data_IF_048665909278
#
_entry.id   IF_048665909278
#
_cell.length_a   1.000
_cell.length_b   1.000
_cell.length_c   1.000
_cell.angle_alpha   90.00
_cell.angle_beta   90.00
_cell.angle_gamma   90.00
#
_symmetry.space_group_name_H-M   'P 1'
#
loop_
_entity.id
_entity.type
_entity.pdbx_description
1 polymer ?
#
# COMPACT_ATOMS: atom_id res chain seq x y z
N UNK A 1 10.86 12.64 8.77
CA UNK A 1 9.86 14.05 9.15
C UNK A 1 9.94 14.94 7.48
N UNK A 2 10.35 14.44 6.32
CA UNK A 2 10.54 15.50 5.33
C UNK A 2 8.79 15.61 4.30
N UNK A 3 8.38 14.32 4.43
CA UNK A 3 7.56 13.64 3.08
C UNK A 3 5.85 13.96 4.03
N UNK A 4 5.72 13.78 5.07
CA UNK A 4 4.24 14.61 5.56
C UNK A 4 4.21 16.11 5.30
N UNK A 5 5.01 16.59 5.28
CA UNK A 5 5.38 18.11 5.01
C UNK A 5 5.27 18.50 3.70
N UNK A 6 5.92 17.86 2.35
CA UNK A 6 5.26 18.09 1.21
C UNK A 6 4.00 17.83 1.02
N UNK A 7 3.80 16.73 1.30
CA UNK A 7 2.21 16.32 0.99
C UNK A 7 1.46 17.41 1.52
N UNK A 8 1.55 17.92 2.84
CA UNK A 8 0.59 18.48 3.33
C UNK A 8 0.53 20.46 2.93
N UNK A 9 1.70 20.50 2.34
CA UNK A 9 2.03 21.67 1.37
C UNK A 9 0.91 21.67 -0.21
N UNK A 10 1.04 20.23 -0.73
CA UNK A 10 0.73 19.98 -1.93
C UNK A 10 -0.50 19.70 -1.90
N UNK A 11 -1.55 19.23 -1.00
CA UNK A 11 -2.66 19.19 -0.33
C UNK A 11 -3.52 20.83 -0.86
N UNK A 12 -2.79 21.41 0.32
CA UNK A 12 -2.72 23.02 0.46
C UNK A 12 -3.35 23.58 -0.79
N UNK A 13 -2.38 23.40 -1.45
CA UNK A 13 -2.02 24.00 -2.84
C UNK A 13 -3.08 23.71 -3.54
N UNK A 14 -3.56 22.51 -3.70
CA UNK A 14 -4.37 21.74 -4.52
C UNK A 14 -5.68 22.12 -3.94
N UNK A 15 -6.00 23.08 -3.01
CA UNK A 15 -7.64 24.14 -2.21
C UNK A 15 -7.87 23.18 -1.13
N UNK A 16 -7.50 21.66 -0.46
CA UNK A 16 -7.73 21.07 0.61
C UNK A 16 -6.86 22.32 2.13
N UNK A 17 -8.67 22.45 2.70
CA UNK A 17 -8.33 23.64 3.69
C UNK A 17 -7.66 22.07 4.70
N UNK A 18 -6.30 22.67 5.37
CA UNK A 18 -5.32 21.91 6.25
C UNK A 18 -5.92 21.65 7.65
N UNK A 19 -7.30 22.05 7.88
CA UNK A 19 -8.47 21.54 9.32
C UNK A 19 -8.41 20.51 8.46
N UNK A 20 -8.86 20.23 7.39
CA UNK A 20 -9.49 18.73 7.19
C UNK A 20 -7.86 17.46 6.79
N UNK A 21 -7.01 17.99 6.80
CA UNK A 21 -5.58 17.20 6.52
C UNK A 21 -5.55 16.61 8.11
N UNK A 22 -5.31 15.10 8.14
CA UNK A 22 -4.78 14.51 8.91
C UNK A 22 -3.03 13.98 8.82
N UNK A 23 -1.89 14.74 9.46
CA UNK A 23 -0.61 13.88 8.55
C UNK A 23 -0.19 13.16 9.59
N UNK A 24 0.43 11.82 9.39
CA UNK A 24 0.85 11.30 10.21
C UNK A 24 2.40 11.10 9.52
N UNK A 25 3.68 11.32 10.14
CA UNK A 25 4.75 11.28 9.31
C UNK A 25 5.76 11.16 10.76
N UNK A 26 5.87 10.07 11.37
CA UNK A 26 6.59 9.23 12.16
C UNK A 26 6.71 7.64 11.96
N UNK A 27 5.89 7.16 11.12
CA UNK A 27 5.89 5.89 10.93
C UNK A 27 7.41 5.95 9.55
N UNK A 28 7.62 4.29 9.59
CA UNK A 28 9.17 4.56 8.91
C UNK A 28 8.52 3.09 7.62
N UNK A 29 7.42 2.47 7.89
CA UNK A 29 7.08 1.40 7.12
C UNK A 29 5.41 1.52 6.83
N UNK A 30 4.40 1.06 6.08
CA UNK A 30 3.22 0.96 5.38
C UNK A 30 2.58 0.64 7.51
N UNK A 31 3.05 -0.72 7.90
CA UNK A 31 2.45 -1.00 8.98
C UNK A 31 2.42 -0.32 10.41
N UNK A 32 3.55 0.63 10.86
CA UNK A 32 3.44 1.64 11.45
C UNK A 32 2.22 2.77 10.89
N UNK A 33 2.43 3.46 9.74
CA UNK A 33 2.04 4.18 9.46
C UNK A 33 0.38 4.05 9.94
N UNK A 34 -0.26 2.76 9.54
CA UNK A 34 -2.01 2.01 9.98
C UNK A 34 -2.23 2.19 11.64
N UNK A 35 -0.63 1.62 12.28
CA UNK A 35 -1.06 1.70 13.45
C UNK A 35 -0.69 2.76 14.61
N UNK A 36 -0.41 3.99 14.00
CA UNK A 36 -0.34 5.47 14.30
C UNK A 36 -1.55 6.61 13.69
N UNK A 37 -1.38 6.23 12.39
CA UNK A 37 -3.07 6.37 11.88
C UNK A 37 -4.17 6.26 12.70
N UNK A 38 -4.16 4.56 13.07
CA UNK A 38 -5.64 4.62 13.05
C UNK A 38 -6.46 5.43 14.44
N UNK A 39 -5.40 5.67 15.77
CA UNK A 39 -6.26 6.48 16.98
C UNK A 39 -6.47 7.58 16.32
N UNK A 40 -5.82 8.27 15.04
CA UNK A 40 -6.64 9.54 14.76
C UNK A 40 -7.55 9.79 13.70
N UNK A 41 -8.65 8.26 13.34
CA UNK A 41 -9.20 8.35 12.24
C UNK A 41 -10.39 8.87 13.52
N UNK A 42 -11.54 9.68 12.70
CA UNK A 42 -12.68 10.42 13.21
C UNK A 42 -13.87 9.33 14.04
N UNK A 43 -13.57 7.81 12.78
CA UNK A 43 -14.46 6.82 13.44
C UNK A 43 -13.88 5.78 13.52
N UNK A 44 -14.14 5.10 14.45
CA UNK A 44 -13.29 3.82 14.39
C UNK A 44 -13.71 2.76 13.71
N UNK A 45 -15.14 2.72 13.43
CA UNK A 45 -15.61 1.86 12.32
C UNK A 45 -16.58 2.45 11.02
N UNK A 46 -15.22 3.83 10.77
CA UNK A 46 -15.50 4.20 9.42
C UNK A 46 -14.97 3.28 8.49
N UNK A 47 -15.63 3.90 7.31
CA UNK A 47 -14.92 3.13 5.73
C UNK A 47 -14.08 3.82 5.00
N UNK A 48 -12.81 3.77 4.82
CA UNK A 48 -11.98 5.03 4.56
C UNK A 48 -11.49 4.67 2.87
N UNK A 49 -11.24 5.44 2.34
CA UNK A 49 -10.93 5.20 0.58
C UNK A 49 -9.02 4.99 0.98
N UNK A 50 -8.78 4.02 0.92
CA UNK A 50 -6.99 3.75 0.58
C UNK A 50 -6.57 4.20 -0.49
N UNK A 51 -5.81 5.47 -0.93
CA UNK A 51 -5.35 5.74 -2.14
C UNK A 51 -4.11 5.06 -1.83
N UNK A 52 -3.44 4.30 -2.90
CA UNK A 52 -1.83 3.92 -2.73
C UNK A 52 -1.16 3.23 -4.76
N UNK A 53 -0.15 3.59 -5.00
CA UNK A 53 -0.08 2.72 -6.20
C UNK A 53 -0.56 1.36 -6.29
N UNK A 54 -1.05 1.04 -7.21
CA UNK A 54 -1.49 -0.54 -7.67
C UNK A 54 -1.00 -2.05 -7.22
N UNK A 55 0.93 -1.75 -7.27
CA UNK A 55 1.84 -2.39 -6.90
C UNK A 55 1.68 -2.58 -5.74
N UNK A 56 2.00 -1.65 -4.73
CA UNK A 56 1.62 -1.59 -3.44
C UNK A 56 0.10 -1.69 -2.65
N UNK A 57 -1.16 -1.69 -3.74
CA UNK A 57 -2.20 -2.20 -2.79
C UNK A 57 -2.43 -3.48 -2.24
N UNK A 58 -1.74 -4.63 -2.46
CA UNK A 58 -2.06 -5.46 -1.89
C UNK A 58 -1.87 -6.08 -0.59
N UNK A 59 -0.80 -5.35 -0.40
CA UNK A 59 0.75 -5.15 0.65
C UNK A 59 -0.47 -4.37 1.60
N UNK A 60 -0.71 -3.14 1.70
CA UNK A 60 -1.74 -2.28 2.09
C UNK A 60 -3.07 -2.24 2.64
N UNK A 61 -3.76 -3.00 1.67
CA UNK A 61 -4.81 -3.99 2.28
C UNK A 61 -5.05 -5.06 3.14
N UNK A 62 -3.86 -5.42 3.13
CA UNK A 62 -3.61 -6.91 3.80
C UNK A 62 -3.40 -6.22 5.33
N UNK A 63 -2.34 -4.82 5.74
CA UNK A 63 -2.23 -4.38 6.67
C UNK A 63 -3.25 -3.95 7.13
N UNK A 64 -4.17 -2.70 6.88
CA UNK A 64 -5.25 -2.63 7.45
C UNK A 64 -6.30 -3.51 7.79
N UNK A 65 -6.82 -4.74 7.03
CA UNK A 65 -7.07 -5.63 7.47
C UNK A 65 -7.16 -6.14 9.04
N UNK A 66 -5.30 -6.24 9.03
CA UNK A 66 -4.54 -6.85 10.38
C UNK A 66 -5.08 -5.74 11.28
N UNK A 67 -5.14 -4.48 10.93
CA UNK A 67 -5.07 -3.85 12.02
C UNK A 67 -6.42 -3.34 12.52
N UNK A 68 -7.52 -3.62 11.72
CA UNK A 68 -8.81 -3.64 11.87
C UNK A 68 -9.18 -1.88 11.36
N UNK A 69 -8.52 -1.42 10.42
CA UNK A 69 -9.10 -0.40 9.29
C UNK A 69 -9.96 -0.90 8.38
N UNK A 70 -11.22 -0.39 8.42
CA UNK A 70 -12.01 -0.85 7.27
C UNK A 70 -11.64 0.35 5.98
N UNK A 71 -11.13 -0.38 4.68
CA UNK A 71 -10.98 0.05 4.07
C UNK A 71 -11.31 -0.40 2.22
N UNK A 72 -11.45 0.68 1.46
CA UNK A 72 -11.86 0.41 0.23
C UNK A 72 -11.00 1.17 -0.64
N UNK A 73 -10.05 -0.20 -1.57
CA UNK A 73 -9.07 0.18 -2.18
C UNK A 73 -9.70 0.93 -3.47
N UNK A 74 -8.45 2.01 -3.51
CA UNK A 74 -8.34 2.80 -4.77
C UNK A 74 -7.05 2.84 -5.19
N UNK A 75 -6.37 1.81 -6.29
CA UNK A 75 -5.07 1.82 -6.74
C UNK A 75 -5.03 2.90 -7.84
N UNK A 76 -4.20 3.56 -7.77
CA UNK A 76 -3.46 4.82 -8.57
C UNK A 76 -2.23 4.03 -9.57
N UNK A 77 -1.46 4.72 -10.02
CA UNK A 77 -0.10 4.07 -11.06
C UNK A 77 -0.29 2.82 -11.49
N UNK A 78 -1.47 2.65 -12.28
CA UNK A 78 -1.07 0.73 -13.02
C UNK A 78 0.13 1.51 -13.96
N UNK A 79 0.92 0.84 -13.71
CA UNK A 79 2.15 0.62 -14.34
C UNK A 79 1.89 -0.48 -16.07
N UNK A 80 1.25 -0.20 -16.67
CA UNK A 80 0.66 -1.34 -17.94
C UNK A 80 2.21 -1.11 -19.26
N UNK A 81 2.80 -2.40 -18.99
CA UNK A 81 3.52 -2.37 -20.10
C UNK A 81 2.64 -2.19 -21.67
N UNK A 82 3.59 -1.47 -22.63
CA UNK A 82 2.85 -1.45 -23.93
C UNK A 82 3.43 -2.89 -24.72
N UNK A 83 1.88 -3.10 -25.31
CA UNK A 83 1.75 -4.09 -25.80
C UNK A 83 2.55 -4.82 -26.99
N UNK A 84 3.71 -4.15 -27.22
CA UNK A 84 4.84 -4.48 -27.88
C UNK A 84 5.77 -5.86 -27.45
N UNK A 85 5.93 -5.85 -25.70
CA UNK A 85 6.64 -6.73 -25.05
C UNK A 85 6.08 -8.44 -25.30
N UNK A 86 4.65 -8.40 -25.65
CA UNK A 86 3.92 -9.64 -26.10
C UNK A 86 4.57 -10.60 -26.60
N UNK A 87 5.85 -10.41 -26.96
CA UNK A 87 6.47 -11.61 -27.55
C UNK A 87 7.62 -12.64 -27.16
N UNK A 88 7.36 -13.94 -27.04
CA UNK A 88 8.01 -15.22 -26.42
C UNK A 88 9.66 -14.64 -27.02
N UNK A 89 10.31 -14.02 -26.45
CA UNK A 89 11.94 -13.67 -26.10
C UNK A 89 12.40 -14.45 -24.80
N UNK A 90 13.48 -14.55 -25.18
CA UNK A 90 14.30 -15.38 -23.84
C UNK A 90 15.30 -14.25 -23.06
N UNK A 91 14.40 -13.47 -23.00
CA UNK A 91 14.96 -12.38 -22.06
C UNK A 91 14.46 -12.29 -20.43
N UNK A 92 14.55 -13.45 -20.11
CA UNK A 92 14.24 -13.64 -18.89
C UNK A 92 14.69 -13.14 -17.84
N UNK A 93 15.77 -12.68 -17.67
CA UNK A 93 16.48 -11.99 -16.78
C UNK A 93 16.04 -10.36 -16.43
N UNK A 94 15.78 -9.64 -17.24
CA UNK A 94 15.26 -8.05 -17.51
C UNK A 94 13.70 -8.17 -17.12
N UNK A 95 13.18 -9.00 -17.07
CA UNK A 95 11.93 -9.28 -16.72
C UNK A 95 11.53 -9.64 -15.30
N UNK A 96 12.63 -10.60 -14.65
CA UNK A 96 12.95 -10.52 -13.52
C UNK A 96 13.29 -9.83 -12.24
N UNK A 97 14.36 -8.80 -13.10
CA UNK A 97 14.08 -7.66 -12.03
C UNK A 97 13.27 -6.68 -11.38
N UNK A 98 12.12 -6.88 -12.31
CA UNK A 98 10.38 -6.20 -11.72
C UNK A 98 9.60 -7.14 -11.20
N UNK A 99 9.94 -8.29 -11.29
CA UNK A 99 9.20 -9.38 -10.37
C UNK A 99 10.45 -10.14 -8.84
N UNK A 100 11.38 -9.29 -8.99
CA UNK A 100 11.99 -9.41 -8.02
C UNK A 100 11.75 -9.36 -6.75
N UNK A 101 11.08 -8.03 -6.62
CA UNK A 101 9.93 -7.56 -5.34
C UNK A 101 8.70 -8.20 -4.83
N UNK A 102 8.37 -8.62 -6.20
CA UNK A 102 6.60 -9.57 -5.82
C UNK A 102 6.97 -11.15 -5.43
N UNK A 103 8.25 -11.89 -6.07
CA UNK A 103 8.20 -12.96 -5.18
C UNK A 103 8.81 -13.45 -3.95
N UNK A 104 9.48 -12.20 -3.59
CA UNK A 104 9.96 -11.89 -1.99
C UNK A 104 8.44 -11.45 -1.33
N UNK A 105 7.84 -10.76 -1.89
CA UNK A 105 6.42 -10.96 -1.10
C UNK A 105 5.94 -12.29 -1.41
N UNK A 106 5.71 -12.65 -1.75
CA UNK A 106 5.34 -14.20 -1.59
C UNK A 106 5.68 -14.89 -0.84
N UNK A 107 7.13 -14.92 -0.72
CA UNK A 107 7.67 -15.82 0.04
C UNK A 107 7.86 -15.25 1.46
N UNK A 108 7.11 -14.35 1.86
CA UNK A 108 7.06 -13.74 2.90
C UNK A 108 5.79 -14.12 3.44
N UNK A 109 4.74 -13.66 2.27
CA UNK A 109 3.40 -13.98 2.64
C UNK A 109 3.09 -15.37 2.69
N UNK A 110 3.89 -16.71 2.74
CA UNK A 110 4.22 -18.16 2.96
C UNK A 110 4.74 -17.62 3.94
N UNK A 111 6.03 -17.25 4.49
CA UNK A 111 6.54 -17.52 5.87
C UNK A 111 6.09 -17.05 6.90
N UNK A 112 5.20 -15.63 6.84
CA UNK A 112 3.93 -15.29 7.76
C UNK A 112 2.60 -15.60 8.10
N UNK A 113 2.41 -16.74 6.61
CA UNK A 113 1.47 -17.99 6.92
C UNK A 113 1.92 -18.63 7.72
N UNK A 114 3.35 -19.44 7.57
CA UNK A 114 3.61 -20.48 8.55
C UNK A 114 3.87 -20.26 9.57
N UNK A 115 4.85 -19.06 10.34
CA UNK A 115 4.98 -18.36 11.41
C UNK A 115 3.78 -18.06 12.19
N UNK A 116 2.43 -18.29 11.48
CA UNK A 116 1.54 -17.60 12.13
C UNK A 116 1.25 -16.09 12.12
N UNK A 117 1.46 -15.18 11.66
CA UNK A 117 1.79 -14.19 11.58
C UNK A 117 0.52 -13.00 10.59
N UNK A 118 -0.04 -14.43 9.93
CA UNK A 118 -1.37 -13.80 9.17
C UNK A 118 -2.50 -15.47 9.22
N UNK A 119 -3.42 -14.66 9.12
CA UNK A 119 -4.31 -16.29 8.92
C UNK A 119 -4.93 -16.81 7.82
N UNK A 120 -4.29 -16.14 6.42
CA UNK A 120 -4.51 -15.99 5.52
C UNK A 120 -3.63 -16.20 4.85
N UNK A 121 -3.24 -17.17 3.32
CA UNK A 121 -2.03 -17.24 3.01
C UNK A 121 -2.08 -16.26 1.62
N UNK A 122 -3.72 -16.00 1.06
CA UNK A 122 -4.01 -15.33 -0.19
C UNK A 122 -5.51 -14.57 0.29
N UNK A 123 -5.10 -13.42 1.00
CA UNK A 123 -6.43 -12.45 1.54
C UNK A 123 -7.09 -11.69 0.01
N UNK A 124 -8.43 -12.29 -0.25
CA UNK A 124 -9.03 -12.27 -1.41
C UNK A 124 -9.58 -10.42 -0.61
N UNK A 125 -9.62 -9.39 -1.72
CA UNK A 125 -9.94 -7.91 -1.84
C UNK A 125 -10.97 -7.50 -1.17
#
# INVERSE_FOLDING_TARGET
>A
NNEGNIAQILLTNLGINKQRLIIESQSRNTFENFRLMKPLLPKSDGVYLLVTSAFHMPRSVAIARKQGVNVIAYPVDYRSNPPEYRQWDFNLFDHLEVLEPAWREWVGLTVYYWTGKTSDWFPKP
#
